data_IF_685666313745
#
_entry.id   IF_685666313745
#
_cell.length_a   1.000
_cell.length_b   1.000
_cell.length_c   1.000
_cell.angle_alpha   90.00
_cell.angle_beta   90.00
_cell.angle_gamma   90.00
#
_symmetry.space_group_name_H-M   'P 1'
#
loop_
_entity.id
_entity.type
_entity.pdbx_description
1 polymer ?
#
# COMPACT_ATOMS: atom_id res chain seq x y z
N UNK A 1 21.16 10.32 -25.48
CA UNK A 1 20.48 9.76 -25.17
C UNK A 1 19.90 9.50 -24.76
N UNK A 2 19.66 9.82 -24.85
CA UNK A 2 19.04 9.20 -24.00
C UNK A 2 18.65 9.14 -23.59
N UNK A 3 18.77 9.21 -23.36
CA UNK A 3 18.10 8.94 -22.40
C UNK A 3 17.83 8.95 -21.96
N UNK A 4 18.02 9.04 -22.35
CA UNK A 4 17.45 8.79 -21.83
C UNK A 4 17.03 9.07 -20.87
N UNK A 5 16.56 9.48 -21.51
CA UNK A 5 16.43 9.64 -20.65
C UNK A 5 15.95 9.12 -20.81
N UNK A 6 15.41 8.98 -20.92
CA UNK A 6 14.75 8.26 -20.58
C UNK A 6 14.81 7.65 -19.94
N UNK A 7 15.07 8.18 -20.07
CA UNK A 7 14.90 7.53 -19.72
C UNK A 7 15.70 7.25 -19.04
N UNK A 8 15.10 7.62 -19.20
CA UNK A 8 15.37 7.42 -18.62
C UNK A 8 15.16 7.21 -18.01
N UNK A 9 15.30 7.56 -17.67
CA UNK A 9 15.55 6.95 -17.55
C UNK A 9 15.63 7.28 -16.87
N UNK A 10 15.45 7.99 -17.08
CA UNK A 10 15.75 7.56 -16.10
C UNK A 10 16.67 6.89 -15.27
N UNK A 11 17.09 7.52 -14.52
CA UNK A 11 17.73 6.20 -13.88
C UNK A 11 17.31 4.69 -14.07
N UNK A 12 17.84 4.31 -15.30
CA UNK A 12 17.50 2.66 -15.39
C UNK A 12 17.98 1.78 -15.07
N UNK A 13 19.04 1.63 -14.22
CA UNK A 13 19.05 0.79 -13.26
C UNK A 13 19.10 0.80 -11.99
N UNK A 14 18.77 2.01 -11.71
CA UNK A 14 18.62 2.48 -10.20
C UNK A 14 16.81 2.11 -10.36
N UNK A 15 16.68 2.42 -10.79
CA UNK A 15 14.66 2.18 -10.36
C UNK A 15 14.03 1.00 -11.24
N UNK A 16 14.81 -0.09 -12.26
CA UNK A 16 14.48 -1.16 -12.26
C UNK A 16 14.76 -1.91 -11.74
N UNK A 17 13.72 -2.74 -10.91
CA UNK A 17 13.62 -3.76 -10.19
C UNK A 17 13.83 -3.44 -8.41
N UNK A 18 13.30 -1.53 -8.35
CA UNK A 18 13.04 -1.46 -6.95
C UNK A 18 12.05 -0.68 -7.12
N UNK A 19 10.93 -0.84 -5.76
CA UNK A 19 10.12 -0.65 -5.87
C UNK A 19 9.67 0.04 -4.28
N UNK A 20 8.94 1.70 -4.25
CA UNK A 20 9.01 2.43 -3.62
C UNK A 20 7.73 2.95 -2.80
N UNK A 21 7.12 2.47 -1.62
CA UNK A 21 6.08 3.23 -1.42
C UNK A 21 6.11 3.93 0.10
N UNK A 22 6.22 5.23 -0.36
CA UNK A 22 6.86 6.00 0.36
C UNK A 22 5.79 7.58 0.46
N UNK A 23 5.65 7.86 2.00
CA UNK A 23 5.30 9.31 1.80
C UNK A 23 6.08 10.41 1.87
N UNK A 24 5.65 11.83 1.13
CA UNK A 24 6.46 12.31 1.11
C UNK A 24 5.31 14.09 1.25
N UNK A 25 5.56 13.99 2.62
CA UNK A 25 4.65 15.19 2.83
C UNK A 25 2.93 14.82 2.80
N UNK A 26 2.21 15.37 1.91
CA UNK A 26 0.95 15.20 1.67
C UNK A 26 0.56 14.39 0.52
N UNK A 27 1.83 13.12 0.19
CA UNK A 27 1.49 12.75 -0.88
C UNK A 27 2.73 12.00 -1.24
N UNK A 28 2.41 10.63 -1.63
CA UNK A 28 2.75 9.13 -1.92
C UNK A 28 3.34 9.03 -3.30
N UNK A 29 4.67 8.89 -2.82
CA UNK A 29 5.61 8.24 -4.08
C UNK A 29 5.54 7.09 -4.17
N UNK A 30 5.03 6.18 -5.65
CA UNK A 30 5.01 4.95 -5.56
C UNK A 30 5.29 4.37 -7.01
N UNK A 31 6.59 3.85 -6.53
CA UNK A 31 7.61 3.23 -7.67
C UNK A 31 7.01 1.06 -8.18
N UNK A 32 6.43 0.71 -8.92
CA UNK A 32 6.08 -0.24 -9.13
C UNK A 32 6.75 -0.47 -10.48
N UNK A 33 7.50 -1.85 -10.64
CA UNK A 33 7.81 -2.25 -12.51
C UNK A 33 8.13 -1.07 -13.03
N UNK A 34 9.49 0.00 -12.45
CA UNK A 34 9.46 0.89 -13.24
C UNK A 34 9.16 2.42 -13.48
N UNK A 35 7.88 1.99 -13.18
CA UNK A 35 6.44 2.88 -13.01
C UNK A 35 6.42 3.95 -11.87
N UNK A 36 6.48 4.99 -11.69
CA UNK A 36 6.14 6.03 -11.08
C UNK A 36 5.47 6.84 -11.02
N UNK A 37 4.59 7.08 -9.76
CA UNK A 37 3.53 8.20 -9.88
C UNK A 37 3.56 8.33 -8.37
N UNK A 38 2.12 9.27 -8.24
CA UNK A 38 2.17 10.24 -7.00
C UNK A 38 0.28 10.20 -6.67
N UNK A 39 -0.01 10.15 -5.57
CA UNK A 39 -1.23 10.47 -5.16
C UNK A 39 -0.81 10.64 -3.56
N UNK A 40 -2.09 11.97 -3.92
CA UNK A 40 -2.24 12.41 -2.65
C UNK A 40 -2.47 11.92 -1.20
N UNK A 41 -1.94 11.57 0.09
CA UNK A 41 -2.25 11.01 1.09
C UNK A 41 -3.49 10.70 1.50
N UNK A 42 -4.22 9.73 1.79
CA UNK A 42 -4.98 9.14 2.46
C UNK A 42 -4.81 7.75 3.24
N UNK A 43 -6.07 7.71 3.97
CA UNK A 43 -6.28 6.79 5.13
C UNK A 43 -5.90 5.39 4.32
N UNK A 44 -6.22 5.32 3.51
CA UNK A 44 -6.16 3.53 2.86
C UNK A 44 -4.62 3.44 2.26
N UNK A 45 -3.54 4.24 1.66
CA UNK A 45 -2.51 4.50 1.82
C UNK A 45 -1.37 4.33 2.83
N UNK A 46 -1.60 4.92 3.90
CA UNK A 46 -1.07 4.59 4.76
C UNK A 46 -1.23 3.29 5.65
N UNK A 47 -2.33 2.78 5.69
CA UNK A 47 -2.99 1.33 5.57
C UNK A 47 -2.36 0.28 4.83
N UNK A 48 -2.14 0.39 3.63
CA UNK A 48 -1.08 -0.27 2.57
C UNK A 48 -0.11 -0.65 3.07
N UNK A 49 1.22 0.59 3.19
CA UNK A 49 2.08 0.93 3.78
C UNK A 49 2.31 0.15 4.79
N UNK A 50 1.62 0.27 6.26
CA UNK A 50 1.96 -0.82 7.21
C UNK A 50 2.05 -1.80 6.98
N UNK A 51 1.23 -2.83 6.11
CA UNK A 51 0.93 -3.72 5.86
C UNK A 51 2.52 -4.32 4.88
N UNK A 52 2.32 -3.22 3.97
CA UNK A 52 3.33 -3.83 3.21
C UNK A 52 5.31 -3.76 3.68
N UNK A 53 4.97 -3.07 4.72
CA UNK A 53 6.17 -3.09 5.51
C UNK A 53 6.23 -4.12 6.58
N UNK A 54 5.35 -5.31 6.85
CA UNK A 54 5.23 -6.08 7.46
C UNK A 54 4.47 -7.72 6.74
N UNK A 55 5.45 -7.93 5.90
CA UNK A 55 4.89 -8.61 4.83
C UNK A 55 4.73 -10.80 5.54
N UNK A 56 3.78 -11.31 5.22
CA UNK A 56 3.31 -12.61 5.85
C UNK A 56 2.43 -12.26 7.30
N UNK A 57 2.43 -11.05 7.73
CA UNK A 57 1.62 -10.53 9.64
C UNK A 57 -0.05 -10.45 9.08
N UNK A 58 -0.39 -11.42 9.43
CA UNK A 58 -1.87 -10.67 9.88
C UNK A 58 -2.23 -9.83 10.84
N UNK A 59 -2.79 -8.52 10.28
CA UNK A 59 -2.75 -7.13 11.29
C UNK A 59 -4.21 -7.07 11.63
N UNK A 60 -4.86 -7.32 12.64
CA UNK A 60 -6.33 -7.07 13.53
C UNK A 60 -6.76 -5.94 12.29
N UNK A 61 -8.47 -5.72 11.82
CA UNK A 61 -8.50 -4.49 11.53
C UNK A 61 -8.66 -3.15 12.37
N UNK A 62 -8.67 -3.82 13.84
CA UNK A 62 -8.98 -2.57 15.13
C UNK A 62 -7.75 -2.11 15.35
N UNK A 63 -6.48 -2.64 14.96
CA UNK A 63 -5.06 -2.05 15.41
C UNK A 63 -4.48 -1.45 14.07
N UNK A 64 -5.08 -1.77 13.04
CA UNK A 64 -4.60 -0.99 11.80
C UNK A 64 -5.32 0.33 11.90
N UNK A 65 -6.32 0.72 11.74
CA UNK A 65 -7.48 1.59 12.03
C UNK A 65 -7.01 2.18 13.44
N UNK A 66 -6.67 1.53 14.18
CA UNK A 66 -5.88 1.99 15.38
C UNK A 66 -4.55 2.80 15.53
N UNK A 67 -3.82 2.56 14.47
CA UNK A 67 -2.74 3.20 14.26
C UNK A 67 -3.33 4.85 14.16
N UNK A 68 -4.48 5.19 14.08
CA UNK A 68 -4.77 6.99 13.97
C UNK A 68 -5.81 6.76 15.60
N UNK A 69 -5.51 6.73 16.60
CA UNK A 69 -6.88 6.48 17.47
C UNK A 69 -7.73 7.39 17.30
N UNK A 70 -8.90 7.22 18.11
CA UNK A 70 -10.36 8.31 18.05
C UNK A 70 -10.73 7.32 19.64
N UNK A 71 -10.27 9.21 20.02
CA UNK A 71 -10.36 9.04 22.00
C UNK A 71 -12.14 8.78 21.63
N UNK A 72 -12.02 8.02 23.29
CA UNK A 72 -13.58 8.07 23.22
C UNK A 72 -14.24 7.06 22.63
N UNK A 73 -13.81 6.30 21.99
CA UNK A 73 -14.12 5.40 21.10
C UNK A 73 -15.53 4.33 21.34
N UNK A 74 -16.24 3.61 20.64
CA UNK A 74 -17.28 2.96 21.10
C UNK A 74 -16.78 1.74 21.80
N UNK A 75 -17.94 1.01 22.45
CA UNK A 75 -17.54 -0.22 22.92
C UNK A 75 -16.61 -1.17 22.12
N UNK A 76 -15.98 -2.05 22.64
CA UNK A 76 -14.83 -3.14 21.66
C UNK A 76 -15.38 -3.58 21.05
N UNK A 77 -16.78 -4.32 20.63
CA UNK A 77 -17.45 -4.92 19.42
C UNK A 77 -17.64 -4.27 18.87
N UNK A 78 -17.98 -2.97 18.20
CA UNK A 78 -18.83 -1.94 18.02
C UNK A 78 -17.44 -1.15 17.42
N UNK A 79 -16.33 -0.91 18.10
CA UNK A 79 -14.90 -0.79 17.45
C UNK A 79 -14.70 -1.75 16.58
N UNK A 80 -14.48 -2.85 16.68
CA UNK A 80 -14.32 -3.80 15.79
C UNK A 80 -14.40 -3.68 14.57
N UNK A 81 -15.74 -3.50 14.61
CA UNK A 81 -16.98 -3.69 13.30
C UNK A 81 -16.40 -2.52 12.28
N UNK A 82 -16.60 -1.39 13.02
CA UNK A 82 -16.47 -0.46 12.21
C UNK A 82 -14.70 0.03 11.89
N UNK A 83 -13.85 -0.75 12.67
CA UNK A 83 -12.81 -0.62 12.18
C UNK A 83 -12.64 -1.42 11.12
N UNK A 84 -12.81 -2.97 11.10
CA UNK A 84 -13.26 -3.96 9.86
C UNK A 84 -13.67 -2.79 8.39
N UNK A 85 -14.77 -2.51 8.60
CA UNK A 85 -15.57 -1.82 7.53
C UNK A 85 -14.70 -0.75 7.24
N UNK A 86 -14.06 0.20 8.00
CA UNK A 86 -13.18 1.43 7.51
C UNK A 86 -12.10 0.78 6.95
N UNK A 87 -11.31 0.15 6.94
CA UNK A 87 -10.09 -0.83 6.92
C UNK A 87 -10.46 -1.05 5.51
N UNK A 88 -11.66 -2.17 5.39
CA UNK A 88 -11.51 -2.36 4.20
C UNK A 88 -11.50 -1.76 2.79
N UNK A 89 -12.88 -0.58 3.03
CA UNK A 89 -13.27 0.42 2.47
C UNK A 89 -11.89 1.36 1.70
N UNK A 90 -11.26 1.52 2.67
CA UNK A 90 -10.13 2.67 2.74
C UNK A 90 -9.01 1.93 2.05
N UNK A 91 -8.63 0.81 2.21
CA UNK A 91 -7.59 0.47 1.21
C UNK A 91 -8.22 -0.41 0.25
N UNK A 92 -9.42 -0.66 -0.27
CA UNK A 92 -10.06 -0.67 -1.55
C UNK A 92 -10.05 0.52 -2.53
N UNK A 93 -10.12 1.51 -1.63
CA UNK A 93 -10.09 2.72 -2.32
C UNK A 93 -8.96 2.92 -3.19
N UNK A 94 -7.69 2.90 -1.79
CA UNK A 94 -6.23 3.39 -2.08
C UNK A 94 -6.18 2.37 -3.11
N UNK A 95 -6.11 1.36 -3.26
CA UNK A 95 -6.09 0.14 -4.30
C UNK A 95 -6.77 0.57 -6.00
N UNK A 96 -8.02 1.20 -6.17
CA UNK A 96 -8.47 1.24 -7.44
C UNK A 96 -8.25 2.57 -7.76
N UNK A 97 -7.73 3.83 -6.96
CA UNK A 97 -6.78 5.02 -7.58
C UNK A 97 -5.70 4.17 -8.17
N UNK A 98 -4.56 3.39 -7.28
CA UNK A 98 -3.13 2.64 -7.86
C UNK A 98 -3.50 2.87 -9.35
N UNK A 99 -4.11 1.60 -9.33
CA UNK A 99 -4.62 0.90 -10.90
C UNK A 99 -5.03 1.89 -11.62
N UNK A 100 -5.53 3.06 -11.18
CA UNK A 100 -5.99 3.61 -12.79
C UNK A 100 -4.46 4.37 -12.91
N UNK A 101 -3.19 4.12 -12.30
CA UNK A 101 -1.99 4.57 -12.75
C UNK A 101 -0.89 3.37 -12.85
N UNK A 102 -0.98 1.99 -12.48
CA UNK A 102 -0.13 1.22 -12.08
C UNK A 102 -1.13 -0.16 -12.51
N UNK A 103 -1.24 -0.51 -13.57
CA UNK A 103 -1.74 -1.64 -13.85
C UNK A 103 -1.32 -3.23 -13.07
N UNK A 104 0.29 -3.28 -13.38
CA UNK A 104 0.60 -4.52 -12.73
C UNK A 104 0.75 -3.89 -11.40
N UNK A 105 1.06 -3.18 -10.54
CA UNK A 105 0.92 -3.04 -9.06
C UNK A 105 -0.37 -3.57 -8.48
N UNK A 106 -1.46 -2.84 -9.31
CA UNK A 106 -3.02 -3.53 -8.57
C UNK A 106 -2.88 -4.86 -8.90
N UNK A 107 -2.76 -5.47 -9.91
CA UNK A 107 -2.56 -6.72 -10.21
C UNK A 107 -2.21 -7.69 -9.03
N UNK A 108 -0.72 -7.02 -8.64
CA UNK A 108 0.43 -7.72 -7.71
C UNK A 108 -0.61 -7.50 -6.14
N UNK A 109 -1.17 -6.73 -5.60
CA UNK A 109 -1.85 -6.06 -4.69
C UNK A 109 -3.29 -6.81 -4.46
N UNK A 110 -4.25 -6.95 -5.82
CA UNK A 110 -4.86 -7.86 -5.80
C UNK A 110 -4.51 -9.32 -5.00
N UNK A 111 -3.86 -9.82 -5.24
CA UNK A 111 -3.31 -11.03 -5.30
C UNK A 111 -2.95 -11.50 -3.67
N UNK A 112 -2.36 -9.86 -3.10
CA UNK A 112 -1.62 -10.59 -2.29
C UNK A 112 -1.93 -9.84 -0.98
N UNK A 113 -2.79 -8.80 -1.28
CA UNK A 113 -3.63 -8.18 0.10
C UNK A 113 -5.16 -9.21 0.31
N UNK A 114 -5.27 -8.85 1.44
CA UNK A 114 -6.15 -9.63 2.34
C UNK A 114 -7.09 -8.62 3.29
N UNK A 115 -8.03 -8.65 3.50
CA UNK A 115 -9.17 -7.69 4.35
C UNK A 115 -10.19 -8.18 4.75
N UNK A 116 -10.66 -7.76 6.03
CA UNK A 116 -11.45 -8.16 6.72
C UNK A 116 -11.59 -8.10 8.34
N UNK A 117 -11.47 -8.94 9.19
CA UNK A 117 -11.11 -8.67 10.65
C UNK A 117 -9.81 -8.92 10.66
N UNK A 118 -8.81 -9.49 9.88
CA UNK A 118 -7.64 -9.61 9.82
C UNK A 118 -7.39 -9.00 8.63
N UNK A 119 -5.46 -7.94 8.09
CA UNK A 119 -5.54 -7.38 7.16
C UNK A 119 -4.17 -8.02 6.65
N UNK A 120 -3.79 -8.08 6.00
CA UNK A 120 -2.39 -9.28 5.55
C UNK A 120 -1.91 -8.42 3.83
N UNK A 121 -0.91 -8.40 3.96
CA UNK A 121 0.17 -8.69 2.99
C UNK A 121 1.02 -9.74 2.79
N UNK A 122 0.42 -10.57 1.86
CA UNK A 122 1.52 -11.92 1.49
C UNK A 122 1.51 -12.59 0.43
N UNK A 123 2.73 -11.83 0.12
CA UNK A 123 3.48 -12.07 -1.53
C UNK A 123 3.93 -13.70 -1.36
N UNK A 124 3.99 -13.78 -2.68
CA UNK A 124 4.40 -15.56 -3.02
C UNK A 124 5.93 -15.30 -2.21
N UNK A 125 6.44 -16.33 -1.58
CA UNK A 125 7.63 -16.40 -1.00
C UNK A 125 8.71 -16.75 -2.36
N UNK A 126 8.14 -17.49 -3.48
CA UNK A 126 9.44 -17.87 -4.30
C UNK A 126 9.31 -16.44 -5.33
N UNK A 127 8.68 -15.66 -5.42
CA UNK A 127 8.84 -14.53 -5.88
C UNK A 127 8.63 -12.98 -5.22
N UNK A 128 9.88 -12.78 -4.56
CA UNK A 128 10.13 -11.71 -3.26
C UNK A 128 10.05 -10.35 -3.82
N UNK A 129 9.21 -9.65 -3.29
CA UNK A 129 8.70 -8.33 -3.43
C UNK A 129 9.62 -7.14 -2.78
N UNK A 130 11.19 -6.64 -3.05
CA UNK A 130 11.62 -5.56 -2.06
C UNK A 130 10.60 -4.64 -2.20
N UNK A 131 10.59 -3.78 -1.19
CA UNK A 131 9.94 -2.64 -0.89
C UNK A 131 10.88 -1.88 0.24
N UNK A 132 11.20 -0.02 -0.46
CA UNK A 132 11.81 0.88 0.36
C UNK A 132 10.42 1.99 0.54
N UNK A 133 10.74 2.02 1.28
CA UNK A 133 9.71 3.17 2.19
C UNK A 133 9.75 4.12 2.74
#
# INVERSE_FOLDING_TARGET
MNEDLKTRRALPGAVAGRNVFRREGEYWMIVYDGELHRLPDTVGLRYLAHLLQRPGQQVPAVDLAGAVPTPGGPPRTAAAELARVKATRSIRAAMHRIGTHNAPLIAHLRATITTGTYCAYTPDPRLPVGWEF
#
